data_IF_026882144255
#
_entry.id   IF_026882144255
#
_cell.length_a   1.000
_cell.length_b   1.000
_cell.length_c   1.000
_cell.angle_alpha   90.00
_cell.angle_beta   90.00
_cell.angle_gamma   90.00
#
_symmetry.space_group_name_H-M   'P 1'
#
loop_
_entity.id
_entity.type
_entity.pdbx_description
1 polymer ?
#
# COMPACT_ATOMS: atom_id res chain seq x y z
N UNK A 1 31.76 -15.48 0.30
CA UNK A 1 30.54 -14.60 0.67
C UNK A 1 29.52 -16.09 -0.29
N UNK A 2 28.74 -16.39 0.57
CA UNK A 2 28.17 -17.29 -0.26
C UNK A 2 26.98 -16.69 -1.24
N UNK A 3 26.60 -16.99 -2.06
CA UNK A 3 25.69 -16.62 -3.39
C UNK A 3 24.39 -16.54 -2.61
N UNK A 4 24.01 -17.44 -1.94
CA UNK A 4 23.03 -16.68 -1.05
C UNK A 4 23.02 -15.76 0.13
N UNK A 5 24.04 -15.70 0.79
CA UNK A 5 24.24 -14.46 1.51
C UNK A 5 24.58 -13.20 0.65
N UNK A 6 24.93 -13.05 -0.58
CA UNK A 6 25.31 -12.04 -1.20
C UNK A 6 23.73 -11.20 -1.71
N UNK A 7 22.48 -12.16 -1.86
CA UNK A 7 21.01 -11.78 -2.03
C UNK A 7 20.36 -11.32 -0.79
N UNK A 8 21.05 -11.85 0.30
CA UNK A 8 20.13 -11.21 1.52
C UNK A 8 20.70 -9.43 1.92
N UNK A 9 21.57 -9.54 1.35
CA UNK A 9 21.66 -7.72 1.21
C UNK A 9 21.24 -6.58 -0.40
N UNK A 10 21.62 -7.56 -1.62
CA UNK A 10 21.48 -7.21 -2.48
C UNK A 10 19.63 -7.37 -3.05
N UNK A 11 19.46 -5.52 -3.04
CA UNK A 11 18.26 -5.30 -3.59
C UNK A 11 18.09 -4.66 -5.07
N UNK A 12 18.86 -4.32 -5.33
CA UNK A 12 19.00 -4.23 -6.88
C UNK A 12 18.41 -4.83 -8.01
N UNK A 13 17.45 -3.83 -8.61
CA UNK A 13 16.72 -4.29 -9.79
C UNK A 13 17.24 -4.97 -11.00
N UNK A 14 16.32 -5.67 -11.08
CA UNK A 14 16.77 -6.45 -12.30
C UNK A 14 16.18 -5.43 -13.65
N UNK A 15 16.78 -5.47 -15.17
CA UNK A 15 16.40 -5.32 -15.65
C UNK A 15 14.95 -5.31 -16.30
N UNK A 16 14.07 -6.95 -15.86
CA UNK A 16 12.61 -6.60 -15.96
C UNK A 16 11.91 -5.91 -15.01
N UNK A 17 12.18 -6.12 -13.88
CA UNK A 17 12.01 -4.84 -12.85
C UNK A 17 12.07 -3.53 -12.91
N UNK A 18 13.00 -3.43 -13.88
CA UNK A 18 13.40 -1.72 -13.96
C UNK A 18 12.31 -1.42 -15.25
N UNK A 19 11.72 -2.82 -16.18
CA UNK A 19 11.07 -2.16 -16.97
C UNK A 19 9.82 -2.10 -17.16
N UNK A 20 9.55 -3.02 -15.74
CA UNK A 20 8.14 -2.68 -14.76
C UNK A 20 7.73 -1.72 -14.18
N UNK A 21 8.67 -0.98 -13.75
CA UNK A 21 8.74 0.27 -12.86
C UNK A 21 8.43 1.40 -13.72
N UNK A 22 9.62 1.21 -14.64
CA UNK A 22 9.04 2.48 -16.22
C UNK A 22 7.79 2.23 -16.91
N UNK A 23 7.47 1.09 -17.04
CA UNK A 23 5.90 1.21 -17.64
C UNK A 23 4.44 1.76 -17.23
N UNK A 24 4.83 1.52 -15.49
CA UNK A 24 3.60 2.23 -14.60
C UNK A 24 3.87 3.47 -14.35
N UNK A 25 5.30 3.90 -14.17
CA UNK A 25 5.59 5.11 -13.65
C UNK A 25 4.96 6.10 -15.18
N UNK A 26 4.77 5.59 -16.66
CA UNK A 26 4.50 6.01 -17.60
C UNK A 26 2.85 6.02 -17.87
N UNK A 27 2.60 4.90 -17.70
CA UNK A 27 0.92 4.75 -17.37
C UNK A 27 0.40 5.59 -16.47
N UNK A 28 0.96 6.17 -15.13
CA UNK A 28 0.19 6.94 -13.83
C UNK A 28 0.59 8.67 -14.81
N UNK A 29 1.81 8.67 -15.41
CA UNK A 29 2.24 10.39 -16.06
C UNK A 29 0.84 10.29 -17.03
N UNK A 30 0.42 9.48 -17.95
CA UNK A 30 -0.38 9.46 -19.14
C UNK A 30 -2.03 10.01 -18.88
N UNK A 31 -2.32 8.83 -17.21
CA UNK A 31 -3.83 8.64 -17.13
C UNK A 31 -4.26 9.22 -15.80
N UNK A 32 -3.32 9.21 -14.73
CA UNK A 32 -3.34 9.61 -13.62
C UNK A 32 -2.80 11.39 -13.18
N UNK A 33 -3.12 12.39 -13.79
CA UNK A 33 -2.55 14.35 -13.73
C UNK A 33 -3.56 14.07 -12.50
N UNK A 34 -3.10 15.11 -11.79
CA UNK A 34 -3.52 15.93 -10.80
C UNK A 34 -4.97 16.43 -11.03
N UNK A 35 -5.56 16.63 -12.23
CA UNK A 35 -6.90 17.00 -11.99
C UNK A 35 -7.69 15.39 -11.68
N UNK A 36 -7.31 14.46 -12.24
CA UNK A 36 -8.25 13.01 -12.45
C UNK A 36 -8.47 12.92 -10.63
N UNK A 37 -6.79 13.07 -10.10
CA UNK A 37 -7.11 12.94 -8.83
C UNK A 37 -7.91 13.74 -8.01
N UNK A 38 -7.89 14.76 -7.91
CA UNK A 38 -8.76 15.80 -7.66
C UNK A 38 -10.51 15.62 -7.98
N UNK A 39 -10.68 15.23 -8.97
CA UNK A 39 -11.76 14.83 -9.73
C UNK A 39 -12.80 13.81 -9.11
N UNK A 40 -11.57 12.51 -8.23
CA UNK A 40 -11.85 11.74 -7.64
C UNK A 40 -12.38 11.87 -5.92
N UNK A 41 -12.09 12.80 -5.25
CA UNK A 41 -11.72 13.17 -4.02
C UNK A 41 -12.94 12.60 -3.35
N UNK A 42 -14.14 13.09 -3.40
CA UNK A 42 -15.47 12.77 -2.93
C UNK A 42 -15.79 11.54 -2.52
N UNK A 43 -15.63 10.71 -3.27
CA UNK A 43 -15.69 8.92 -3.78
C UNK A 43 -14.44 8.12 -3.24
N UNK A 44 -13.23 9.03 -3.27
CA UNK A 44 -11.96 8.22 -3.25
C UNK A 44 -11.50 7.15 -4.45
N UNK A 45 -12.38 7.27 -5.65
CA UNK A 45 -12.34 6.13 -6.52
C UNK A 45 -12.54 7.04 -7.96
N UNK A 46 -11.35 6.47 -9.25
CA UNK A 46 -11.88 6.83 -10.17
C UNK A 46 -11.99 5.40 -11.31
N UNK A 47 -13.49 5.23 -11.52
CA UNK A 47 -13.07 3.59 -12.45
C UNK A 47 -12.77 3.94 -13.58
N UNK A 48 -12.63 4.79 -14.26
CA UNK A 48 -11.96 4.72 -15.64
C UNK A 48 -10.43 4.72 -15.44
N UNK A 49 -9.89 5.08 -14.37
CA UNK A 49 -8.49 5.03 -14.11
C UNK A 49 -8.63 3.51 -13.89
N UNK A 50 -9.25 2.69 -13.23
CA UNK A 50 -9.30 1.72 -12.40
C UNK A 50 -9.34 0.63 -13.87
N UNK A 51 -10.02 0.72 -14.48
CA UNK A 51 -10.43 0.10 -15.68
C UNK A 51 -9.42 0.11 -16.78
N UNK A 52 -8.70 1.15 -16.97
CA UNK A 52 -7.13 1.10 -17.46
C UNK A 52 -6.17 0.30 -17.01
N UNK A 53 -5.94 0.36 -15.38
CA UNK A 53 -5.05 0.33 -14.81
C UNK A 53 -5.18 -1.77 -14.52
N UNK A 54 -6.51 -1.89 -14.88
CA UNK A 54 -6.78 -3.43 -14.98
C UNK A 54 -6.31 -4.38 -16.30
N UNK A 55 -6.56 -2.92 -17.25
CA UNK A 55 -6.38 -3.17 -18.60
C UNK A 55 -5.20 -3.84 -18.91
N UNK A 56 -3.92 -2.84 -17.77
CA UNK A 56 -3.11 -2.80 -18.31
C UNK A 56 -2.09 -4.25 -17.77
N UNK A 57 -2.49 -5.22 -16.98
CA UNK A 57 -2.40 -6.42 -16.17
C UNK A 57 -2.12 -5.96 -14.49
N UNK A 58 -2.66 -4.69 -14.26
CA UNK A 58 -2.34 -4.69 -12.58
C UNK A 58 -2.71 -5.65 -11.70
N UNK A 59 -3.93 -6.15 -11.73
CA UNK A 59 -4.77 -6.90 -11.15
C UNK A 59 -4.77 -8.59 -11.44
N UNK A 60 -3.75 -8.88 -12.45
CA UNK A 60 -3.61 -9.81 -13.28
C UNK A 60 -2.14 -10.42 -12.48
N UNK A 61 -1.18 -9.73 -12.59
CA UNK A 61 -0.08 -10.24 -11.93
C UNK A 61 0.26 -10.34 -10.84
N UNK A 62 -0.86 -10.10 -9.75
CA UNK A 62 -0.56 -10.48 -8.54
C UNK A 62 -1.17 -12.28 -8.39
N UNK A 63 -1.14 -12.91 -9.12
CA UNK A 63 -1.88 -14.22 -8.67
C UNK A 63 -1.06 -15.13 -9.68
N UNK A 64 -0.79 -16.40 -9.29
CA UNK A 64 0.52 -17.13 -10.00
C UNK A 64 -0.85 -17.45 -11.10
N UNK A 65 -0.17 -18.50 -12.52
CA UNK A 65 -0.60 -18.74 -13.72
C UNK A 65 -1.58 -19.79 -13.47
N UNK A 66 -1.71 -20.60 -12.28
CA UNK A 66 -2.70 -21.36 -12.07
C UNK A 66 -3.99 -21.07 -12.17
N UNK A 67 -3.72 -19.54 -11.63
CA UNK A 67 -5.27 -18.99 -11.33
C UNK A 67 -5.08 -17.73 -12.37
N UNK A 68 -4.43 -17.79 -13.61
CA UNK A 68 -4.64 -16.89 -15.04
C UNK A 68 -4.50 -15.55 -14.30
N UNK A 69 -3.05 -15.93 -13.82
CA UNK A 69 -2.29 -14.73 -13.31
C UNK A 69 -0.82 -14.72 -13.97
N UNK A 70 0.38 -13.50 -13.67
CA UNK A 70 1.44 -13.49 -14.27
C UNK A 70 2.41 -13.98 -13.02
N UNK A 71 1.92 -14.50 -11.86
CA UNK A 71 3.01 -15.04 -10.57
C UNK A 71 4.32 -14.07 -9.99
N UNK A 72 3.68 -12.37 -9.84
CA UNK A 72 4.77 -11.36 -9.85
C UNK A 72 4.94 -11.71 -8.31
N UNK A 73 6.26 -11.28 -7.93
CA UNK A 73 6.19 -11.28 -6.33
C UNK A 73 5.79 -10.06 -5.84
N UNK A 74 6.20 -10.18 -4.95
CA UNK A 74 6.15 -8.99 -3.44
C UNK A 74 6.93 -7.58 -4.45
N UNK A 75 7.98 -8.32 -4.54
CA UNK A 75 9.15 -7.11 -5.24
C UNK A 75 8.79 -6.05 -6.28
N UNK A 76 7.93 -6.86 -7.61
CA UNK A 76 7.09 -6.22 -8.43
C UNK A 76 5.99 -5.53 -7.94
N UNK A 77 5.30 -6.24 -7.06
CA UNK A 77 4.09 -5.24 -6.55
C UNK A 77 4.55 -4.03 -5.59
N UNK A 78 5.68 -4.32 -5.14
CA UNK A 78 6.06 -2.88 -4.61
C UNK A 78 6.39 -2.20 -5.53
N UNK A 79 7.15 -2.34 -6.50
CA UNK A 79 7.08 -1.28 -7.70
C UNK A 79 5.96 -0.57 -8.63
N UNK A 80 5.06 -1.09 -8.53
CA UNK A 80 3.44 -1.06 -8.89
C UNK A 80 3.27 0.08 -7.51
N UNK A 81 2.85 -0.12 -6.49
CA UNK A 81 2.79 0.29 -5.65
C UNK A 81 3.63 1.74 -5.45
N UNK A 82 4.69 1.99 -5.63
CA UNK A 82 5.36 3.01 -5.60
C UNK A 82 4.93 3.70 -6.16
N UNK A 83 4.62 3.52 -8.15
CA UNK A 83 3.81 4.64 -8.87
C UNK A 83 3.08 5.14 -8.29
N UNK A 84 2.00 3.95 -8.17
CA UNK A 84 0.65 4.43 -7.28
C UNK A 84 0.98 5.76 -6.63
N UNK A 85 1.45 5.34 -5.53
CA UNK A 85 1.91 6.22 -4.22
C UNK A 85 2.40 7.92 -5.25
N UNK A 86 3.20 7.46 -5.62
CA UNK A 86 3.92 8.55 -6.61
C UNK A 86 2.44 9.25 -7.53
N UNK A 87 1.43 8.90 -8.11
CA UNK A 87 0.29 9.61 -8.34
C UNK A 87 -0.88 9.82 -7.88
N UNK A 88 -0.30 9.50 -6.68
CA UNK A 88 -1.95 9.53 -5.46
C UNK A 88 -3.15 8.72 -6.33
N UNK A 89 -2.67 7.92 -7.03
CA UNK A 89 -3.94 7.38 -7.63
C UNK A 89 -5.43 6.86 -6.90
N UNK A 90 -6.35 7.29 -7.23
CA UNK A 90 -7.29 6.94 -6.32
C UNK A 90 -8.09 5.37 -7.41
N UNK A 91 -7.54 4.60 -6.51
CA UNK A 91 -8.09 3.23 -6.93
C UNK A 91 -7.37 2.20 -6.42
N UNK A 92 -8.35 1.34 -5.57
CA UNK A 92 -8.63 -0.07 -4.40
C UNK A 92 -7.17 -0.97 -4.52
N UNK A 93 -6.15 -0.77 -5.39
CA UNK A 93 -5.28 -1.88 -6.41
C UNK A 93 -4.28 -2.69 -5.02
N UNK A 94 -3.69 -1.82 -4.24
CA UNK A 94 -3.30 -2.18 -3.07
C UNK A 94 -4.71 -3.35 -2.34
N UNK A 95 -5.75 -3.06 -1.78
CA UNK A 95 -6.39 -4.10 -1.28
C UNK A 95 -7.16 -4.96 -1.78
N UNK A 96 -7.28 -4.93 -3.28
CA UNK A 96 -7.94 -5.65 -4.33
C UNK A 96 -6.79 -6.69 -4.44
N UNK A 97 -5.41 -6.30 -4.70
CA UNK A 97 -4.09 -7.49 -4.75
C UNK A 97 -3.81 -8.01 -3.83
N UNK A 98 -4.17 -7.58 -2.78
CA UNK A 98 -3.51 -8.17 -1.02
C UNK A 98 -5.02 -9.78 -1.16
N UNK A 99 -5.95 -8.92 -1.12
CA UNK A 99 -7.25 -9.67 -0.74
C UNK A 99 -7.49 -10.92 -1.79
N UNK A 100 -7.26 -10.86 -3.36
CA UNK A 100 -7.14 -11.28 -4.45
C UNK A 100 -6.19 -12.95 -3.73
N UNK A 101 -5.21 -12.45 -3.60
CA UNK A 101 -3.88 -13.42 -3.27
C UNK A 101 -4.05 -14.43 -2.00
N UNK A 102 -4.80 -13.75 -0.81
CA UNK A 102 -5.66 -14.27 0.33
C UNK A 102 -6.32 -15.27 -0.37
N UNK A 103 -7.66 -14.98 -1.18
CA UNK A 103 -8.32 -15.48 -1.39
C UNK A 103 -7.69 -17.24 -2.43
N UNK A 104 -6.98 -16.66 -2.93
CA UNK A 104 -6.19 -17.83 -4.22
C UNK A 104 -5.28 -18.47 -3.25
N UNK A 105 -4.63 -18.47 -1.96
CA UNK A 105 -4.08 -18.82 -1.09
C UNK A 105 -5.16 -19.71 0.65
N UNK A 106 -6.01 -19.24 0.38
CA UNK A 106 -7.37 -19.95 0.71
C UNK A 106 -7.94 -20.86 -0.03
N UNK A 107 -7.74 -21.14 -1.30
CA UNK A 107 -8.40 -22.06 -1.91
C UNK A 107 -10.20 -21.71 -2.77
N UNK A 108 -9.82 -20.40 -2.39
CA UNK A 108 -11.58 -19.69 -2.83
C UNK A 108 -11.55 -20.02 -4.50
N UNK A 109 -11.03 -19.98 -4.93
CA UNK A 109 -10.61 -20.04 -6.54
C UNK A 109 -11.11 -21.30 -6.94
N UNK A 110 -10.39 -22.56 -6.26
CA UNK A 110 -11.05 -24.26 -6.15
C UNK A 110 -12.57 -24.34 -6.82
N UNK A 111 -12.72 -24.60 -7.62
CA UNK A 111 -14.08 -25.01 -8.54
C UNK A 111 -14.76 -24.20 -9.08
N UNK A 112 -14.77 -22.77 -8.82
CA UNK A 112 -15.14 -21.48 -9.42
C UNK A 112 -14.12 -20.47 -10.49
N UNK A 113 -13.94 -20.97 -11.26
CA UNK A 113 -13.38 -19.93 -11.97
C UNK A 113 -14.03 -18.27 -12.14
N UNK A 114 -15.38 -18.27 -12.00
CA UNK A 114 -15.85 -17.38 -12.03
C UNK A 114 -15.37 -15.65 -11.19
N UNK A 115 -15.24 -16.74 -10.18
CA UNK A 115 -14.65 -15.56 -8.63
C UNK A 115 -12.78 -14.61 -9.37
N UNK A 116 -12.47 -15.90 -10.02
CA UNK A 116 -11.09 -15.64 -9.89
C UNK A 116 -11.00 -14.30 -11.44
N UNK A 117 -11.70 -15.07 -12.53
CA UNK A 117 -12.31 -14.08 -13.49
C UNK A 117 -12.38 -12.62 -13.28
N UNK A 118 -13.54 -12.58 -12.16
CA UNK A 118 -14.19 -11.41 -11.91
C UNK A 118 -13.01 -10.16 -11.07
N UNK A 119 -12.44 -11.04 -10.31
CA UNK A 119 -10.95 -10.14 -9.97
C UNK A 119 -10.13 -10.13 -10.45
N UNK A 120 -9.57 -10.90 -11.57
CA UNK A 120 -8.46 -10.44 -12.06
C UNK A 120 -8.69 -9.68 -13.57
N UNK A 121 -9.82 -9.56 -13.93
CA UNK A 121 -10.61 -8.86 -15.12
C UNK A 121 -10.59 -6.97 -14.51
N UNK A 122 -10.55 -7.13 -12.81
CA UNK A 122 -11.12 -5.93 -11.93
C UNK A 122 -12.80 -5.49 -11.79
N UNK A 123 -13.29 -6.68 -12.85
CA UNK A 123 -14.84 -6.07 -12.89
C UNK A 123 -15.67 -6.39 -11.57
N UNK A 124 -14.91 -6.86 -10.39
CA UNK A 124 -15.28 -7.54 -9.07
C UNK A 124 -13.93 -6.36 -8.35
N UNK A 125 -14.05 -5.79 -7.42
CA UNK A 125 -13.11 -5.26 -6.17
C UNK A 125 -13.48 -6.13 -5.32
N UNK A 126 -12.12 -6.25 -4.53
CA UNK A 126 -12.20 -7.20 -3.39
C UNK A 126 -11.40 -5.92 -2.14
N UNK A 127 -12.06 -6.18 -0.88
CA UNK A 127 -11.13 -5.17 0.21
C UNK A 127 -11.23 -6.24 1.19
N UNK A 128 -10.00 -5.68 1.78
CA UNK A 128 -9.77 -6.16 3.42
C UNK A 128 -9.94 -5.52 4.56
N UNK A 129 -10.26 -5.92 5.49
CA UNK A 129 -10.40 -5.80 7.01
C UNK A 129 -9.20 -5.65 7.65
N UNK A 130 -8.03 -5.15 8.30
CA UNK A 130 -7.09 -5.16 8.68
C UNK A 130 -6.83 -5.62 10.16
N UNK A 131 -8.49 -5.88 10.42
CA UNK A 131 -8.28 -6.59 12.03
C UNK A 131 -8.22 -8.28 11.95
N UNK A 132 -7.07 -8.31 12.64
CA UNK A 132 -6.84 -9.64 12.84
C UNK A 132 -7.49 -10.34 13.79
N UNK A 133 -7.80 -9.87 15.15
CA UNK A 133 -8.05 -10.12 16.29
C UNK A 133 -10.08 -10.78 16.27
N UNK A 134 -10.78 -10.85 15.03
CA UNK A 134 -12.33 -11.02 14.73
C UNK A 134 -12.94 -10.46 15.43
N UNK A 135 -12.33 -9.15 16.22
CA UNK A 135 -13.57 -8.35 17.26
C UNK A 135 -14.78 -8.85 15.74
N UNK A 136 -15.95 -9.07 16.45
CA UNK A 136 -17.44 -8.91 15.68
C UNK A 136 -17.92 -7.37 15.97
N UNK A 137 -18.74 -7.65 14.62
CA UNK A 137 -19.14 -5.93 14.44
C UNK A 137 -18.93 -5.01 13.16
N UNK A 138 -18.81 -3.52 13.50
CA UNK A 138 -18.81 -2.80 12.17
C UNK A 138 -17.49 -2.37 12.41
N UNK A 139 -17.02 -2.67 10.97
CA UNK A 139 -15.47 -1.59 11.31
C UNK A 139 -15.44 -1.10 9.88
N UNK A 140 -14.28 -0.02 9.73
CA UNK A 140 -14.20 0.98 8.77
C UNK A 140 -13.30 0.63 7.50
N UNK A 141 -13.67 -0.27 6.54
CA UNK A 141 -12.02 -0.72 5.70
C UNK A 141 -12.03 0.01 4.11
N UNK A 142 -11.27 0.15 4.36
CA UNK A 142 -9.97 0.88 3.02
C UNK A 142 -11.00 1.22 1.96
N UNK A 143 -11.24 0.40 1.19
CA UNK A 143 -12.12 0.01 -0.17
C UNK A 143 -13.70 -0.09 0.49
N UNK A 144 -13.87 -0.02 1.07
CA UNK A 144 -15.33 -0.55 1.64
C UNK A 144 -16.33 0.18 0.68
N UNK A 145 -16.66 1.21 0.38
CA UNK A 145 -17.61 1.72 -0.70
C UNK A 145 -17.60 1.45 -1.78
N UNK A 146 -16.43 0.61 -2.14
CA UNK A 146 -16.44 0.57 -3.82
C UNK A 146 -15.86 -1.56 -3.84
N UNK A 147 -16.08 -2.26 -2.58
CA UNK A 147 -15.17 -3.87 -2.59
C UNK A 147 -16.89 -4.13 -3.40
N UNK A 148 -16.50 -5.09 -4.00
CA UNK A 148 -17.84 -6.25 -4.25
C UNK A 148 -17.85 -7.50 -3.14
N UNK A 149 -16.46 -7.86 -2.66
CA UNK A 149 -15.78 -8.35 -2.06
C UNK A 149 -15.37 -7.78 -1.22
N UNK A 150 -15.87 -8.22 0.54
CA UNK A 150 -15.34 -7.56 1.73
C UNK A 150 -14.43 -9.12 2.72
N UNK A 151 -13.13 -9.17 2.78
CA UNK A 151 -12.86 -10.41 3.69
C UNK A 151 -12.39 -10.34 5.03
N UNK A 152 -13.21 -10.62 5.99
CA UNK A 152 -12.95 -10.41 7.53
C UNK A 152 -12.37 -11.73 8.27
N UNK A 153 -11.71 -11.48 9.51
CA UNK A 153 -11.62 -12.22 10.12
C UNK A 153 -12.89 -12.51 11.26
N UNK A 154 -14.00 -13.73 11.42
CA UNK A 154 -15.29 -13.55 12.54
C UNK A 154 -14.35 -14.78 13.35
N UNK A 155 -14.39 -14.78 14.61
CA UNK A 155 -13.50 -15.84 15.56
C UNK A 155 -12.28 -16.62 14.60
N UNK A 156 -12.90 -17.55 14.63
CA UNK A 156 -11.41 -18.94 14.39
C UNK A 156 -11.88 -18.98 12.15
N UNK A 157 -12.74 -18.23 11.80
CA UNK A 157 -13.00 -18.31 10.21
C UNK A 157 -12.63 -17.03 9.75
N UNK A 158 -12.14 -17.29 8.65
CA UNK A 158 -11.79 -16.30 7.11
C UNK A 158 -12.92 -16.01 6.85
N UNK A 159 -13.85 -15.04 6.65
CA UNK A 159 -15.31 -14.92 5.98
C UNK A 159 -14.76 -14.10 4.86
N UNK A 160 -15.95 -14.28 3.51
CA UNK A 160 -16.00 -13.72 2.13
C UNK A 160 -17.64 -12.88 2.46
N UNK A 161 -17.92 -11.36 2.64
CA UNK A 161 -18.96 -10.83 2.24
C UNK A 161 -18.91 -9.94 1.06
N UNK A 162 -20.20 -10.57 0.63
CA UNK A 162 -20.79 -9.80 -0.67
C UNK A 162 -21.82 -8.64 -0.06
N UNK A 163 -22.41 -7.81 -0.96
CA UNK A 163 -23.79 -6.75 -0.27
C UNK A 163 -24.73 -6.10 -1.94
N UNK A 164 -25.53 -6.47 -1.44
CA UNK A 164 -26.22 -6.31 -2.76
C UNK A 164 -26.67 -4.41 -2.98
N UNK A 165 -26.22 -3.58 -2.24
CA UNK A 165 -26.10 -2.06 -2.49
C UNK A 165 -24.61 -1.80 -1.98
N UNK A 166 -24.56 -0.54 -3.09
CA UNK A 166 -23.06 0.74 -2.30
C UNK A 166 -23.40 1.03 -1.03
N UNK A 167 -22.47 0.70 -0.52
CA UNK A 167 -22.07 1.44 0.78
C UNK A 167 -21.40 2.64 0.87
N UNK A 168 -21.97 4.03 1.87
CA UNK A 168 -22.28 5.54 2.16
C UNK A 168 -20.51 5.63 2.06
N UNK A 169 -20.03 6.12 1.42
CA UNK A 169 -18.99 6.91 1.46
C UNK A 169 -18.35 7.58 2.99
N UNK A 170 -17.30 6.94 3.75
CA UNK A 170 -17.10 8.11 5.05
C UNK A 170 -16.32 9.52 4.67
N UNK A 171 -16.72 10.66 4.90
CA UNK A 171 -15.54 11.43 4.78
C UNK A 171 -14.28 11.24 5.26
N UNK A 172 -13.30 11.10 4.58
CA UNK A 172 -11.79 10.78 5.45
C UNK A 172 -10.76 11.65 4.88
N UNK A 173 -9.35 12.40 5.98
CA UNK A 173 -8.51 12.98 5.34
C UNK A 173 -7.75 12.13 4.43
N UNK A 174 -8.13 10.73 4.05
CA UNK A 174 -7.12 9.60 3.19
C UNK A 174 -7.84 10.03 1.27
N UNK A 175 -8.71 11.04 1.58
CA UNK A 175 -9.51 10.81 0.33
C UNK A 175 -9.56 8.90 -0.69
N UNK A 176 -9.90 8.17 0.83
CA UNK A 176 -10.01 6.92 0.52
C UNK A 176 -11.45 5.82 0.27
N UNK A 177 -12.16 5.85 -0.55
CA UNK A 177 -13.72 5.14 -0.79
C UNK A 177 -13.89 4.16 0.51
N UNK A 178 -13.59 4.69 2.01
CA UNK A 178 -14.11 3.76 2.98
C UNK A 178 -15.37 3.78 3.33
N UNK A 179 -15.79 3.07 3.67
CA UNK A 179 -16.70 2.38 4.29
C UNK A 179 -16.69 2.07 5.53
N UNK A 180 -18.10 1.96 6.69
CA UNK A 180 -18.28 1.04 7.81
C UNK A 180 -18.94 -0.28 6.76
N UNK A 181 -18.43 -1.42 7.30
CA UNK A 181 -18.82 -2.80 6.69
C UNK A 181 -19.17 -3.40 8.31
N UNK A 182 -20.10 -4.07 8.21
CA UNK A 182 -20.97 -4.55 9.31
C UNK A 182 -21.31 -6.02 8.51
N UNK A 183 -20.86 -7.18 8.85
CA UNK A 183 -20.59 -8.42 8.61
C UNK A 183 -22.46 -8.96 8.72
N UNK A 184 -22.97 -8.13 9.58
CA UNK A 184 -24.98 -8.89 10.17
C UNK A 184 -25.53 -8.33 8.73
N UNK A 185 -25.29 -7.17 8.28
CA UNK A 185 -25.80 -6.30 6.95
C UNK A 185 -25.23 -7.05 5.77
N UNK A 186 -24.50 -8.13 5.54
CA UNK A 186 -24.17 -8.47 3.97
C UNK A 186 -25.26 -9.20 3.50
N UNK A 187 -25.37 -9.53 2.52
CA UNK A 187 -25.99 -10.20 1.55
C UNK A 187 -25.63 -11.29 1.30
N UNK A 188 -24.23 -12.13 1.50
CA UNK A 188 -23.57 -13.00 1.52
C UNK A 188 -22.46 -13.46 2.36
N UNK A 189 -22.67 -14.25 2.89
CA UNK A 189 -21.51 -14.64 4.03
C UNK A 189 -20.75 -15.78 3.71
N UNK A 190 -19.98 -16.28 3.35
CA UNK A 190 -19.26 -17.33 2.79
C UNK A 190 -18.23 -17.14 3.50
N UNK A 191 -18.13 -18.80 4.43
CA UNK A 191 -16.22 -19.11 5.05
C UNK A 191 -15.64 -19.53 4.32
N UNK A 192 -14.49 -19.26 3.81
CA UNK A 192 -13.70 -19.52 2.76
C UNK A 192 -12.61 -20.44 3.23
N UNK A 193 -12.35 -20.17 4.60
CA UNK A 193 -11.38 -21.43 5.30
C UNK A 193 -11.66 -21.24 6.68
N UNK A 194 -11.17 -21.93 7.54
CA UNK A 194 -11.31 -22.30 9.34
C UNK A 194 -9.78 -23.00 9.81
N UNK A 195 -9.76 -21.96 10.98
CA UNK A 195 -8.82 -22.67 12.10
C UNK A 195 -7.37 -21.93 11.66
N UNK A 196 -6.38 -22.40 12.55
CA UNK A 196 -4.60 -21.52 12.72
C UNK A 196 -4.37 -21.36 11.38
N UNK A 197 -4.03 -22.45 10.58
CA UNK A 197 -3.53 -22.34 9.33
C UNK A 197 -4.02 -20.70 8.21
N UNK A 198 -5.55 -20.76 8.01
CA UNK A 198 -6.36 -20.11 7.77
C UNK A 198 -6.12 -18.09 8.54
N UNK A 199 -6.12 -18.26 9.97
CA UNK A 199 -5.50 -17.06 10.50
C UNK A 199 -4.53 -16.72 10.12
N UNK A 200 -3.10 -17.64 10.22
CA UNK A 200 -1.93 -17.34 9.60
C UNK A 200 -2.03 -16.42 8.22
N UNK A 201 -2.73 -17.08 6.88
CA UNK A 201 -2.74 -16.80 5.89
C UNK A 201 -3.00 -15.26 5.66
N UNK A 202 -3.99 -14.94 6.37
CA UNK A 202 -4.82 -13.82 6.83
C UNK A 202 -3.54 -12.94 7.52
N UNK A 203 -2.91 -12.99 8.26
CA UNK A 203 -1.70 -12.10 8.93
C UNK A 203 -0.91 -11.89 8.10
N UNK A 204 -0.16 -12.93 6.75
CA UNK A 204 0.70 -12.68 5.98
C UNK A 204 -0.24 -11.64 5.01
N UNK A 205 -1.90 -12.00 4.98
CA UNK A 205 -2.54 -10.81 3.09
C UNK A 205 -2.43 -9.36 4.86
N UNK A 206 -2.29 -9.17 5.92
CA UNK A 206 -2.36 -7.96 6.78
C UNK A 206 -0.86 -7.80 6.61
N UNK A 207 0.44 -8.07 6.45
CA UNK A 207 1.77 -7.59 6.12
C UNK A 207 1.56 -7.37 4.57
N UNK A 208 1.33 -7.96 3.76
CA UNK A 208 1.13 -7.69 2.47
C UNK A 208 1.15 -6.22 2.07
N UNK A 209 -0.06 -6.32 2.62
CA UNK A 209 -1.11 -4.93 2.67
C UNK A 209 0.15 -3.66 3.27
N UNK A 210 0.71 -4.13 4.47
CA UNK A 210 1.02 -3.32 5.47
C UNK A 210 2.89 -2.65 4.35
N UNK A 211 3.40 -3.44 3.84
CA UNK A 211 4.33 -3.52 2.99
C UNK A 211 3.74 -2.66 1.95
N UNK A 212 2.82 -3.26 0.92
CA UNK A 212 2.64 -2.46 -0.67
C UNK A 212 2.33 -0.80 -0.18
N UNK A 213 1.31 -0.56 1.09
CA UNK A 213 1.47 0.90 1.60
C UNK A 213 2.47 1.93 1.99
N UNK A 214 3.67 0.91 2.60
CA UNK A 214 4.54 1.50 2.65
C UNK A 214 5.60 1.94 1.70
N UNK A 215 5.07 1.02 0.35
CA UNK A 215 6.02 1.42 -0.91
C UNK A 215 5.30 2.68 -1.91
N UNK A 216 3.60 2.79 -1.39
CA UNK A 216 2.82 3.73 -1.93
C UNK A 216 3.68 4.78 -1.21
N UNK A 217 3.84 5.25 -0.30
CA UNK A 217 4.13 6.27 0.68
C UNK A 217 5.58 6.48 0.11
N UNK A 218 6.28 5.43 -0.21
CA UNK A 218 7.89 5.70 -0.81
C UNK A 218 8.15 6.53 -1.95
N UNK A 219 7.08 6.71 -2.62
CA UNK A 219 6.67 7.20 -4.49
C UNK A 219 6.36 8.31 -4.04
N UNK A 220 5.15 8.72 -2.90
CA UNK A 220 4.15 9.51 -2.60
C UNK A 220 5.25 10.38 -2.26
N UNK A 221 5.66 10.01 -1.29
CA UNK A 221 7.80 11.29 -0.70
C UNK A 221 8.37 12.04 -1.98
N UNK A 222 9.03 10.37 -2.54
CA UNK A 222 9.14 11.15 -3.51
C UNK A 222 9.15 11.75 -4.55
N UNK A 223 7.91 12.07 -4.92
CA UNK A 223 7.05 12.99 -6.25
C UNK A 223 6.98 14.36 -5.12
N UNK A 224 6.88 14.38 -3.88
CA UNK A 224 6.69 15.53 -2.54
C UNK A 224 8.13 16.41 -2.97
N UNK A 225 9.62 15.54 -2.83
CA UNK A 225 10.41 16.10 -2.54
C UNK A 225 10.97 16.39 -4.23
N UNK A 226 10.36 16.12 -5.38
CA UNK A 226 10.65 16.40 -6.74
C UNK A 226 10.41 17.81 -6.58
N UNK A 227 8.66 18.34 -6.18
CA UNK A 227 8.33 19.33 -6.37
C UNK A 227 8.79 19.98 -5.48
N UNK A 228 9.09 20.17 -4.19
CA UNK A 228 9.57 20.72 -3.53
C UNK A 228 11.24 21.39 -4.37
N UNK A 229 11.92 20.24 -4.35
CA UNK A 229 13.32 20.60 -5.37
C UNK A 229 12.93 21.49 -6.60
N UNK A 230 12.47 21.18 -7.22
CA UNK A 230 12.08 22.04 -8.58
C UNK A 230 11.66 23.41 -7.92
N UNK A 231 10.41 23.36 -7.18
CA UNK A 231 10.18 25.07 -6.98
C UNK A 231 11.62 25.80 -5.82
N UNK A 232 12.35 24.92 -5.34
CA UNK A 232 13.50 25.40 -4.44
C UNK A 232 14.84 26.03 -5.63
N UNK A 233 14.67 25.21 -6.88
CA UNK A 233 15.68 26.21 -7.71
C UNK A 233 15.30 27.01 -8.37
N UNK A 234 14.28 27.33 -8.53
CA UNK A 234 13.50 28.61 -9.20
C UNK A 234 13.32 29.68 -8.64
N UNK A 235 12.47 29.79 -7.57
CA UNK A 235 12.12 30.12 -6.36
C UNK A 235 14.05 30.95 -5.83
N UNK A 236 13.45 32.36 -6.02
CA UNK A 236 14.78 33.23 -6.11
C UNK A 236 14.02 34.65 -4.50
N UNK A 237 14.95 34.84 -3.35
CA UNK A 237 14.97 35.07 -2.72
C UNK A 237 16.21 35.83 -2.40
N UNK A 238 16.65 37.56 -2.07
CA UNK A 238 17.40 37.44 -1.44
C UNK A 238 18.71 37.50 -2.42
N UNK A 239 18.73 38.10 -3.61
CA UNK A 239 19.31 37.65 -4.73
C UNK A 239 19.77 36.12 -5.21
N UNK A 240 19.16 35.50 -4.76
CA UNK A 240 20.15 33.70 -4.50
C UNK A 240 18.71 32.82 -4.68
N UNK A 241 18.95 31.38 -5.45
CA UNK A 241 17.62 30.52 -5.30
C UNK A 241 17.82 30.01 -4.22
N UNK A 242 16.62 29.82 -3.58
CA UNK A 242 16.31 29.23 -2.24
C UNK A 242 17.04 27.98 -2.15
N UNK A 243 17.51 27.44 -3.34
CA UNK A 243 17.94 25.93 -3.16
C UNK A 243 19.73 26.02 -2.63
N UNK A 244 20.23 27.40 -2.22
CA UNK A 244 21.40 27.25 -1.78
C UNK A 244 21.00 27.72 -0.42
N UNK A 245 20.01 28.05 0.32
CA UNK A 245 19.82 28.37 1.64
C UNK A 245 19.83 26.88 2.60
N UNK A 246 21.07 26.53 3.45
CA UNK A 246 20.97 25.56 4.37
C UNK A 246 19.82 25.19 4.78
N UNK A 247 19.22 25.91 5.34
CA UNK A 247 17.52 25.86 5.85
C UNK A 247 16.55 24.93 5.22
N UNK A 248 16.67 25.39 3.85
CA UNK A 248 16.16 24.51 2.32
C UNK A 248 16.67 23.42 1.99
N UNK A 249 17.65 23.26 1.94
CA UNK A 249 18.84 22.27 1.01
C UNK A 249 19.24 20.77 2.30
N UNK A 250 19.39 21.01 3.41
CA UNK A 250 19.54 20.13 4.55
C UNK A 250 18.38 19.31 4.69
N UNK A 251 16.92 19.66 4.95
CA UNK A 251 15.61 18.90 5.41
C UNK A 251 14.97 18.18 4.02
N UNK A 252 15.78 19.12 3.01
CA UNK A 252 15.44 17.99 1.32
C UNK A 252 16.04 16.73 1.25
N UNK A 253 17.42 17.12 1.97
CA UNK A 253 18.44 15.72 1.68
C UNK A 253 18.11 15.31 2.57
N UNK A 254 17.05 15.36 3.75
CA UNK A 254 16.96 13.95 4.89
C UNK A 254 15.64 13.80 4.01
N UNK A 255 15.03 14.16 3.25
CA UNK A 255 13.68 13.68 2.87
C UNK A 255 14.21 12.58 1.77
N UNK A 256 15.47 12.89 0.85
CA UNK A 256 15.83 12.14 0.18
C UNK A 256 16.09 10.62 0.94
N UNK A 257 17.23 10.80 1.80
CA UNK A 257 17.62 9.47 2.78
C UNK A 257 16.49 8.73 3.25
N UNK A 258 15.03 9.47 3.64
CA UNK A 258 13.82 8.95 4.21
C UNK A 258 13.50 7.60 2.78
N UNK A 259 13.56 8.93 1.59
CA UNK A 259 13.01 7.99 0.42
C UNK A 259 14.18 6.11 0.09
N UNK A 260 14.72 6.67 0.32
CA UNK A 260 16.04 5.18 -0.03
C UNK A 260 16.09 4.14 1.12
N UNK A 261 16.26 5.18 2.78
CA UNK A 261 15.80 4.36 3.82
C UNK A 261 14.26 3.48 3.09
N UNK A 262 12.97 4.25 3.25
CA UNK A 262 12.27 3.56 2.94
C UNK A 262 11.94 2.42 1.64
N UNK A 263 12.41 2.92 0.48
CA UNK A 263 12.20 2.03 -0.59
C UNK A 263 13.44 0.56 -0.15
N UNK A 264 14.54 0.78 0.31
CA UNK A 264 15.93 -0.30 0.74
C UNK A 264 14.95 -1.02 1.80
N UNK A 265 14.13 -0.91 2.89
CA UNK A 265 13.26 -1.90 3.41
C UNK A 265 11.98 -2.34 2.87
N UNK A 266 10.93 -1.37 2.58
CA UNK A 266 10.33 -2.58 1.49
C UNK A 266 10.94 -3.56 0.85
N UNK A 267 11.56 -3.36 0.19
CA UNK A 267 12.47 -4.38 -0.91
C UNK A 267 12.82 -5.34 -0.51
N UNK A 268 13.34 -5.06 0.76
CA UNK A 268 14.04 -6.15 1.57
C UNK A 268 12.70 -6.54 2.49
N UNK A 269 11.58 -6.22 2.74
CA UNK A 269 10.60 -7.09 3.76
C UNK A 269 9.40 -7.85 2.39
N UNK A 270 9.90 -7.49 0.86
CA UNK A 270 9.15 -8.23 0.26
C UNK A 270 9.80 -9.17 -0.36
N UNK A 271 11.34 -9.09 -0.30
CA UNK A 271 12.11 -10.54 -0.74
C UNK A 271 12.08 -11.69 0.26
N UNK A 272 11.97 -11.07 1.70
CA UNK A 272 12.00 -12.00 2.88
C UNK A 272 10.41 -12.76 3.04
N UNK A 273 9.51 -12.28 2.74
CA UNK A 273 7.95 -12.21 2.62
C UNK A 273 7.97 -13.43 1.47
N UNK A 274 8.55 -13.27 0.76
CA UNK A 274 8.27 -14.27 -0.48
C UNK A 274 9.44 -15.34 -0.56
N UNK A 275 10.52 -15.34 0.15
CA UNK A 275 11.10 -16.15 0.32
C UNK A 275 11.85 -17.00 1.74
N UNK A 276 11.55 -16.71 2.41
CA UNK A 276 11.71 -16.35 4.38
C UNK A 276 11.02 -15.71 5.27
N UNK A 277 10.07 -16.03 5.05
CA UNK A 277 8.98 -15.45 5.72
C UNK A 277 8.93 -15.49 7.25
N UNK A 278 9.60 -16.54 7.70
CA UNK A 278 9.46 -16.78 9.66
C UNK A 278 11.14 -16.20 9.99
N UNK A 279 12.32 -15.97 8.49
CA UNK A 279 13.39 -15.61 9.47
C UNK A 279 13.35 -14.08 9.59
N UNK A 280 12.43 -12.91 9.21
CA UNK A 280 12.59 -11.61 9.18
C UNK A 280 10.91 -11.25 8.94
N UNK A 281 9.98 -11.89 9.89
CA UNK A 281 8.89 -11.84 10.24
C UNK A 281 8.05 -9.99 10.41
N UNK A 282 8.99 -9.20 11.44
CA UNK A 282 8.82 -8.37 11.31
C UNK A 282 9.03 -6.94 10.51
N UNK A 283 10.06 -7.52 9.20
CA UNK A 283 10.07 -6.08 8.21
C UNK A 283 9.59 -5.77 7.42
N UNK A 284 7.91 -6.25 7.51
CA UNK A 284 7.11 -5.41 6.40
C UNK A 284 6.27 -4.55 7.53
N UNK A 285 5.64 -5.29 9.22
CA UNK A 285 5.18 -3.69 9.85
C UNK A 285 6.45 -2.80 9.76
N UNK A 286 7.66 -3.41 10.13
CA UNK A 286 8.53 -2.01 10.62
C UNK A 286 8.51 -1.35 9.04
N UNK A 287 8.72 -1.63 7.69
CA UNK A 287 8.58 -0.75 6.25
C UNK A 287 7.61 -0.13 6.91
N UNK A 288 5.78 -0.23 7.20
CA UNK A 288 5.10 0.34 7.19
C UNK A 288 5.01 1.48 8.55
N UNK A 289 5.64 1.06 9.86
CA UNK A 289 6.05 1.77 10.58
C UNK A 289 6.82 2.98 10.21
N UNK A 290 7.80 2.64 9.79
CA UNK A 290 8.40 4.27 9.45
C UNK A 290 8.18 5.09 8.42
N UNK A 291 7.37 4.31 7.26
CA UNK A 291 7.24 5.62 6.37
C UNK A 291 6.15 6.06 6.86
N UNK A 292 4.97 5.23 7.48
CA UNK A 292 3.91 6.24 8.01
C UNK A 292 4.05 7.47 9.29
N UNK A 293 5.91 7.09 9.66
CA UNK A 293 6.25 8.40 10.71
C UNK A 293 6.87 9.24 9.68
N UNK A 294 7.28 9.05 8.64
CA UNK A 294 8.09 10.31 7.87
C UNK A 294 7.58 10.60 7.00
N UNK A 295 6.30 9.39 6.09
CA UNK A 295 5.68 10.42 5.18
C UNK A 295 4.93 11.98 5.00
N UNK A 296 4.46 11.74 6.63
CA UNK A 296 3.63 12.76 6.66
C UNK A 296 4.40 13.87 7.06
N UNK A 297 5.94 14.29 8.28
CA UNK A 297 7.23 15.00 7.72
C UNK A 297 7.62 15.53 6.86
N UNK A 298 7.67 14.34 5.58
CA UNK A 298 8.38 15.01 4.75
C UNK A 298 7.49 15.82 3.85
N UNK A 299 6.61 15.24 3.39
CA UNK A 299 5.21 15.83 2.96
C UNK A 299 4.57 17.00 3.40
N UNK A 300 4.88 17.62 4.82
CA UNK A 300 4.90 18.73 5.37
C UNK A 300 6.30 19.62 5.21
N UNK A 301 7.18 19.19 5.18
CA UNK A 301 8.94 19.51 4.79
C UNK A 301 8.25 20.22 3.54
N UNK A 302 7.85 19.75 2.39
CA UNK A 302 7.84 20.26 1.44
C UNK A 302 6.93 20.95 0.58
N UNK A 303 5.58 21.04 1.70
CA UNK A 303 4.16 21.82 1.56
C UNK A 303 5.04 23.43 2.12
N UNK A 304 6.01 22.93 3.04
CA UNK A 304 6.74 24.57 3.80
C UNK A 304 7.60 25.03 2.71
N UNK A 305 8.30 24.43 2.35
CA UNK A 305 9.33 25.12 1.32
C UNK A 305 8.87 25.66 0.19
N UNK A 306 7.43 25.20 -0.12
CA UNK A 306 6.72 26.22 -1.60
C UNK A 306 6.09 27.11 -0.84
N UNK A 307 6.18 27.30 0.58
CA UNK A 307 5.30 28.71 0.96
C UNK A 307 4.10 28.71 0.83
N UNK A 308 3.97 30.10 0.49
CA UNK A 308 2.24 29.77 0.31
C UNK A 308 1.61 29.37 -0.94
N UNK A 309 2.56 28.64 -1.75
CA UNK A 309 1.60 27.95 -3.20
C UNK A 309 1.72 26.47 -2.35
N UNK A 310 2.44 25.85 -1.78
CA UNK A 310 2.23 25.08 -1.26
C UNK A 310 0.78 24.16 -0.22
N UNK A 311 -0.20 25.53 -0.30
CA UNK A 311 -1.16 25.32 0.61
C UNK A 311 -1.99 26.18 -0.86
N UNK A 312 -2.10 26.20 -1.22
CA UNK A 312 -2.65 26.91 -2.57
C UNK A 312 -3.60 25.95 -3.41
N UNK A 313 -4.97 25.73 -3.69
CA UNK A 313 -4.91 25.07 -4.91
C UNK A 313 -4.48 24.79 -5.87
N UNK A 314 -3.68 25.57 -6.24
CA UNK A 314 -3.04 25.70 -8.04
C UNK A 314 -2.14 24.88 -7.61
N UNK A 315 -1.24 24.39 -6.73
CA UNK A 315 -0.53 23.05 -5.97
C UNK A 315 -0.74 21.48 -5.72
N UNK A 316 -0.17 21.02 -6.21
CA UNK A 316 -0.69 19.67 -5.72
C UNK A 316 -0.09 19.10 -4.22
N UNK A 317 0.83 20.10 -3.67
CA UNK A 317 1.53 19.71 -2.36
C UNK A 317 0.91 19.09 -1.14
N UNK A 318 -0.66 19.95 -0.82
CA UNK A 318 -1.45 19.73 -0.01
C UNK A 318 -2.33 18.35 -0.46
N UNK A 319 -2.61 17.93 -1.57
CA UNK A 319 -3.21 16.76 -1.84
C UNK A 319 -2.43 15.46 -1.45
N UNK A 320 -0.51 15.91 -1.78
CA UNK A 320 0.15 14.60 -1.28
C UNK A 320 0.30 14.74 0.41
N UNK A 321 0.15 15.56 1.14
CA UNK A 321 0.32 15.70 2.38
C UNK A 321 -1.00 15.51 3.39
N UNK A 322 -2.31 15.22 2.51
CA UNK A 322 -3.38 15.17 2.83
C UNK A 322 -3.40 13.04 3.19
N UNK A 323 -2.83 13.07 1.79
CA UNK A 323 -2.82 11.61 1.93
C UNK A 323 -1.84 10.84 2.27
N UNK A 324 -0.47 11.25 2.87
CA UNK A 324 0.74 10.86 3.34
C UNK A 324 0.32 11.17 4.87
N UNK A 325 -0.85 11.47 5.25
CA UNK A 325 -1.14 11.52 6.51
C UNK A 325 -2.58 10.56 6.72
N UNK A 326 -3.10 10.46 5.59
CA UNK A 326 -4.73 9.85 5.80
C UNK A 326 -4.87 8.03 5.13
N UNK A 327 -3.29 7.74 4.17
CA UNK A 327 -3.58 6.42 4.17
C UNK A 327 -3.03 5.35 5.14
N UNK A 328 -2.05 5.73 5.71
CA UNK A 328 -1.64 5.23 6.87
C UNK A 328 -2.89 4.41 8.43
N UNK A 329 -3.66 5.67 7.95
CA UNK A 329 -4.85 5.91 9.05
C UNK A 329 -6.03 4.69 8.76
N UNK A 330 -6.35 4.36 7.67
CA UNK A 330 -6.81 3.21 6.90
C UNK A 330 -6.41 1.66 7.27
N UNK A 331 -5.08 1.70 8.09
CA UNK A 331 -5.04 0.70 9.24
C UNK A 331 -4.98 1.04 10.52
N UNK A 332 -6.07 1.16 10.81
CA UNK A 332 -6.38 1.81 12.23
C UNK A 332 -5.13 2.51 13.08
N UNK A 333 -5.20 1.65 14.28
CA UNK A 333 -3.72 2.53 14.90
C UNK A 333 -2.23 1.46 14.35
N UNK A 334 -1.70 2.81 13.95
CA UNK A 334 -0.26 2.25 13.70
C UNK A 334 0.91 1.39 15.02
N UNK A 335 0.22 1.98 16.18
CA UNK A 335 0.70 1.08 17.39
C UNK A 335 0.94 0.02 17.33
N UNK A 336 -0.30 -0.69 16.76
CA UNK A 336 -0.84 -2.20 16.88
C UNK A 336 0.63 -2.62 15.72
N UNK A 337 1.18 -2.45 14.53
CA UNK A 337 1.75 -2.88 14.27
C UNK A 337 3.19 -2.75 14.76
N UNK A 338 3.60 -1.36 15.32
CA UNK A 338 4.47 -1.21 16.11
C UNK A 338 4.97 -1.83 17.54
N UNK A 339 3.87 -2.71 18.31
CA UNK A 339 4.10 -3.46 19.03
C UNK A 339 3.75 -5.17 18.49
N UNK A 340 3.50 -5.27 17.22
CA UNK A 340 3.85 -6.66 16.84
C UNK A 340 5.11 -6.43 16.75
N UNK A 341 5.90 -5.68 16.17
CA UNK A 341 7.50 -5.79 15.91
C UNK A 341 7.62 -5.74 17.35
N UNK A 342 7.73 -5.28 18.31
CA UNK A 342 8.35 -5.74 19.73
C UNK A 342 7.97 -7.13 19.75
N UNK A 343 6.77 -7.31 19.65
CA UNK A 343 6.57 -8.75 20.20
C UNK A 343 7.39 -9.91 19.27
N UNK A 344 7.23 -10.19 17.82
CA UNK A 344 8.79 -10.91 17.53
C UNK A 344 9.91 -10.56 17.74
N UNK A 345 10.65 -9.50 18.17
CA UNK A 345 11.80 -9.50 17.95
C UNK A 345 12.15 -10.05 19.74
N UNK A 346 11.06 -9.75 20.93
CA UNK A 346 11.37 -10.32 22.14
C UNK A 346 11.59 -11.82 22.11
N UNK A 347 10.44 -12.36 21.12
CA UNK A 347 10.34 -13.65 20.98
C UNK A 347 11.41 -14.47 20.52
N UNK A 348 12.14 -13.80 19.11
CA UNK A 348 13.33 -13.69 18.79
C UNK A 348 14.35 -13.87 19.71
N UNK A 349 14.51 -13.02 20.41
CA UNK A 349 15.50 -12.96 21.50
C UNK A 349 15.80 -13.93 22.46
N UNK A 350 14.31 -14.32 22.99
CA UNK A 350 14.38 -15.52 24.25
C UNK A 350 14.34 -16.59 23.19
N UNK A 351 14.32 -16.98 22.21
CA UNK A 351 14.99 -18.15 21.50
C UNK A 351 16.19 -18.19 20.98
N UNK A 352 16.66 -17.50 20.96
CA UNK A 352 18.50 -16.91 20.82
C UNK A 352 19.00 -17.63 22.20
N UNK A 353 18.82 -16.78 23.29
CA UNK A 353 18.51 -16.95 24.78
C UNK A 353 18.52 -18.47 25.59
N UNK A 354 17.78 -19.06 24.60
CA UNK A 354 17.52 -20.73 25.36
C UNK A 354 18.23 -21.82 24.27
N UNK A 355 18.74 -20.84 23.27
CA UNK A 355 19.56 -22.11 22.13
C UNK A 355 21.28 -21.89 22.86
N UNK A 356 21.35 -21.15 23.53
CA UNK A 356 22.78 -21.46 24.12
C UNK A 356 22.92 -22.05 25.42
#
# INVERSE_FOLDING_TARGET
>A
MDRYELRRLDYSLTEDHVDLQVAYRGFFESHCPIEVVRAAEAGGFDPALWDRLCAMGATTMALSGAHGGDAATLVDLTLVAEEIGRAIAPVPWVGHVVTSRLLAALGAFDGDGVLAEALLSGRSIAGLDLDTTGAGGRRLVASGAVADHVVVVDGNDVVRLTFDTHRPVVDNIARLPMAWIDPAEAASRTVVATGPAALEKYERAVDEWRLLVAASLVGLVEKTLDGAVEFAKNRRTHGVTISTLQAISHPLADIAIVVQSGRNLARRAAWFLDHEPEERSELAASAFVFMTDEAAKAATTAVHVQGGLGVSVESSASAYLVRARGWPLAAGDVAVAAARIAKVVVERERRSDAAV
#
